data_IF_539914812588
#
_entry.id   IF_539914812588
#
_cell.length_a   1.000
_cell.length_b   1.000
_cell.length_c   1.000
_cell.angle_alpha   90.00
_cell.angle_beta   90.00
_cell.angle_gamma   90.00
#
_symmetry.space_group_name_H-M   'P 1'
#
loop_
_entity.id
_entity.type
_entity.pdbx_description
1 polymer ?
#
# COMPACT_ATOMS: atom_id res chain seq x y z
N UNK A 1 -0.51 7.43 37.53
CA UNK A 1 0.69 6.75 36.33
C UNK A 1 -0.05 7.60 35.26
N UNK A 2 1.26 8.34 34.78
CA UNK A 2 1.38 9.20 33.30
C UNK A 2 0.81 8.26 32.82
N UNK A 3 0.19 8.34 31.41
CA UNK A 3 0.05 7.90 30.29
C UNK A 3 1.86 7.49 29.72
N UNK A 4 1.87 5.88 29.60
CA UNK A 4 3.41 5.83 28.87
C UNK A 4 3.10 6.28 27.54
N UNK A 5 3.55 7.16 26.93
CA UNK A 5 3.85 8.29 25.63
C UNK A 5 4.02 6.80 24.99
N UNK A 6 4.84 5.65 25.03
CA UNK A 6 4.60 4.45 24.16
C UNK A 6 3.55 4.16 22.77
N UNK A 7 3.89 4.77 21.80
CA UNK A 7 3.28 4.50 20.30
C UNK A 7 3.85 3.23 20.11
N UNK A 8 3.15 1.79 19.79
CA UNK A 8 3.86 0.87 18.72
C UNK A 8 2.78 1.01 17.41
N UNK A 9 3.64 1.23 16.67
CA UNK A 9 3.40 1.96 14.96
C UNK A 9 2.79 0.43 14.34
N UNK A 10 3.39 -0.78 14.65
CA UNK A 10 3.65 -2.08 14.59
C UNK A 10 1.90 -2.44 14.64
N UNK A 11 1.83 -2.94 15.90
CA UNK A 11 0.35 -3.27 16.52
C UNK A 11 -0.58 -2.49 15.89
N UNK A 12 -0.63 -1.13 16.04
CA UNK A 12 -1.32 -0.40 14.97
C UNK A 12 -1.87 -0.89 14.04
N UNK A 13 -0.98 -0.80 13.18
CA UNK A 13 -0.60 -1.20 11.41
C UNK A 13 -1.50 -2.35 11.57
N UNK A 14 -1.18 -3.56 12.41
CA UNK A 14 -1.89 -4.61 12.80
C UNK A 14 -4.17 -4.66 12.85
N UNK A 15 -4.21 -3.68 13.54
CA UNK A 15 -5.28 -2.92 13.55
C UNK A 15 -5.84 -2.16 12.11
N UNK A 16 -5.50 -1.82 11.34
CA UNK A 16 -5.87 -1.13 10.31
C UNK A 16 -5.86 -2.21 8.87
N UNK A 17 -4.41 -2.60 8.63
CA UNK A 17 -4.47 -3.69 8.01
C UNK A 17 -4.70 -5.07 7.29
N UNK A 18 -4.78 -5.71 8.50
CA UNK A 18 -5.24 -7.01 8.93
C UNK A 18 -6.56 -7.50 9.12
N UNK A 19 -7.06 -6.99 10.44
CA UNK A 19 -8.20 -6.80 10.96
C UNK A 19 -9.29 -5.66 10.31
N UNK A 20 -9.13 -4.68 9.25
CA UNK A 20 -9.97 -3.93 8.97
C UNK A 20 -11.00 -3.12 10.27
N UNK A 21 -10.20 -2.79 11.33
CA UNK A 21 -10.77 -2.29 12.15
C UNK A 21 -10.88 -0.57 12.27
N UNK A 22 -11.54 0.22 11.07
CA UNK A 22 -11.51 1.56 11.42
C UNK A 22 -12.64 2.31 12.01
N UNK A 23 -13.76 1.10 12.53
CA UNK A 23 -14.73 1.80 12.81
C UNK A 23 -14.65 1.91 14.72
N UNK A 24 -14.31 2.84 15.02
CA UNK A 24 -13.92 3.52 16.70
C UNK A 24 -12.59 3.75 16.63
N UNK A 25 -11.69 3.64 15.77
CA UNK A 25 -10.37 4.39 15.86
C UNK A 25 -10.59 5.49 15.56
N UNK A 26 -10.11 6.60 16.56
CA UNK A 26 -9.86 8.48 16.20
C UNK A 26 -8.72 8.36 15.32
N UNK A 27 -9.40 8.54 13.80
CA UNK A 27 -8.58 8.86 12.64
C UNK A 27 -7.12 9.83 12.65
N UNK A 28 -7.54 10.79 13.99
CA UNK A 28 -6.66 11.91 14.19
C UNK A 28 -5.49 11.50 15.22
N UNK A 29 -5.62 10.33 15.56
CA UNK A 29 -4.76 9.72 16.64
C UNK A 29 -4.11 8.67 15.65
N UNK A 30 -4.66 7.80 14.53
CA UNK A 30 -3.90 6.70 13.99
C UNK A 30 -3.03 7.34 12.82
N UNK A 31 -3.64 8.91 11.99
CA UNK A 31 -2.87 9.83 11.58
C UNK A 31 -1.36 9.87 12.83
N UNK A 32 -1.41 10.67 13.46
CA UNK A 32 -0.69 11.45 14.95
C UNK A 32 0.19 9.99 14.58
N UNK A 33 -0.14 9.34 15.25
CA UNK A 33 0.61 8.03 15.31
C UNK A 33 1.86 7.34 14.02
N UNK A 34 0.83 7.54 12.96
CA UNK A 34 2.35 7.18 11.76
C UNK A 34 2.83 8.45 11.24
N UNK A 35 2.93 9.51 11.56
CA UNK A 35 3.39 10.75 11.35
C UNK A 35 4.54 10.88 12.12
N UNK A 36 4.76 10.57 13.60
CA UNK A 36 5.54 10.25 14.71
C UNK A 36 6.43 9.25 14.22
N UNK A 37 6.28 8.21 13.60
CA UNK A 37 6.68 7.04 12.91
C UNK A 37 7.41 7.63 11.92
N UNK A 38 6.99 8.44 10.99
CA UNK A 38 8.08 8.79 9.64
C UNK A 38 9.16 9.90 10.54
N UNK A 39 8.59 10.29 10.79
CA UNK A 39 9.40 11.18 11.30
C UNK A 39 10.59 10.88 11.87
N UNK A 40 10.46 9.96 13.00
CA UNK A 40 11.28 9.03 14.13
C UNK A 40 12.16 8.28 12.82
N UNK A 41 11.26 8.01 11.75
CA UNK A 41 12.38 6.77 10.76
C UNK A 41 12.76 7.65 9.92
N UNK A 42 12.57 8.46 9.62
CA UNK A 42 13.36 10.06 8.29
C UNK A 42 14.50 10.10 9.45
N UNK A 43 14.21 10.93 10.52
CA UNK A 43 15.53 11.42 11.52
C UNK A 43 16.43 10.07 11.66
N UNK A 44 16.19 9.00 12.07
CA UNK A 44 16.80 7.77 11.85
C UNK A 44 18.01 7.88 10.60
N UNK A 45 17.41 7.48 9.74
CA UNK A 45 17.74 7.79 8.46
C UNK A 45 18.64 8.65 7.74
N UNK A 46 18.19 9.95 8.66
CA UNK A 46 19.00 10.99 7.97
C UNK A 46 20.47 11.22 8.86
N UNK A 47 20.63 10.22 10.44
CA UNK A 47 21.27 10.24 10.85
C UNK A 47 21.00 11.91 12.30
N UNK A 48 19.71 12.25 12.37
CA UNK A 48 19.53 13.49 13.23
C UNK A 48 19.01 12.57 14.60
N UNK A 49 18.64 11.16 14.34
CA UNK A 49 18.40 10.72 15.86
C UNK A 49 19.06 9.18 15.73
N UNK A 50 19.72 8.98 16.49
CA UNK A 50 20.37 8.16 16.68
C UNK A 50 19.85 6.51 17.30
N UNK A 51 20.59 5.68 16.96
CA UNK A 51 19.53 4.33 17.02
C UNK A 51 20.64 3.06 17.02
N UNK A 52 20.16 1.49 17.50
CA UNK A 52 21.14 0.83 17.24
C UNK A 52 20.56 -0.41 16.63
N UNK A 53 19.45 -1.02 16.49
CA UNK A 53 18.76 -1.86 15.97
C UNK A 53 17.45 -1.27 15.64
N UNK A 54 16.39 -1.58 14.52
CA UNK A 54 15.07 -1.77 14.08
C UNK A 54 14.57 -3.14 13.88
N UNK A 55 13.20 -3.83 14.17
CA UNK A 55 12.48 -4.25 13.64
C UNK A 55 11.90 -4.72 12.55
N UNK A 56 12.28 -5.31 11.66
CA UNK A 56 11.90 -5.75 10.17
C UNK A 56 10.35 -5.68 10.27
N UNK A 57 10.14 -6.47 11.65
CA UNK A 57 8.51 -6.45 11.14
C UNK A 57 7.61 -4.85 10.78
N UNK A 58 8.27 -3.82 11.00
CA UNK A 58 7.75 -2.20 10.55
C UNK A 58 7.66 -2.38 9.37
N UNK A 59 7.46 -3.81 8.61
CA UNK A 59 7.20 -3.38 6.95
C UNK A 59 5.55 -3.35 6.91
N UNK A 60 4.83 -3.69 8.13
CA UNK A 60 3.50 -3.71 8.19
C UNK A 60 2.58 -2.40 8.02
N UNK A 61 3.69 -1.36 8.49
CA UNK A 61 3.22 -0.07 8.77
C UNK A 61 2.57 0.45 7.04
N UNK A 62 3.55 0.06 6.07
CA UNK A 62 2.97 -0.30 4.05
C UNK A 62 1.60 -0.48 4.03
N UNK A 63 1.14 -2.13 4.46
CA UNK A 63 -0.38 -1.73 4.30
C UNK A 63 -1.44 -0.80 5.12
N UNK A 64 -0.62 -0.54 6.04
CA UNK A 64 -1.45 0.64 7.12
C UNK A 64 -1.53 1.84 5.80
N UNK A 65 -0.57 2.15 5.86
CA UNK A 65 -0.39 4.02 5.40
C UNK A 65 -1.09 3.08 3.31
N UNK A 66 -0.61 2.51 2.85
CA UNK A 66 -1.90 2.31 1.79
C UNK A 66 -3.00 2.51 2.04
N UNK A 67 -4.03 1.93 3.31
CA UNK A 67 -5.11 1.96 3.26
C UNK A 67 -5.68 3.50 4.08
N UNK A 68 -4.71 4.33 4.34
CA UNK A 68 -4.99 5.39 4.60
C UNK A 68 -4.56 6.61 3.90
N UNK A 69 -4.43 5.93 2.71
CA UNK A 69 -4.22 7.07 1.71
C UNK A 69 -3.27 7.58 1.08
N UNK A 70 -1.64 7.38 2.38
CA UNK A 70 -0.38 7.48 1.79
C UNK A 70 0.48 7.15 1.84
N UNK A 71 0.11 6.81 0.09
CA UNK A 71 0.84 6.07 -1.19
C UNK A 71 2.22 6.63 -0.95
N UNK A 72 3.08 8.22 -1.09
CA UNK A 72 4.04 8.30 -1.21
C UNK A 72 4.99 7.41 0.25
N UNK A 73 4.65 7.79 0.90
CA UNK A 73 5.31 6.99 2.09
C UNK A 73 5.16 5.86 1.96
N UNK A 74 4.36 4.97 1.82
CA UNK A 74 4.42 3.89 1.52
C UNK A 74 4.91 2.97 0.94
N UNK A 75 5.43 3.69 -0.53
CA UNK A 75 5.66 3.65 -1.19
C UNK A 75 7.96 3.89 -0.80
N UNK A 76 7.77 4.86 -0.21
CA UNK A 76 9.43 5.36 0.57
C UNK A 76 9.72 4.18 1.73
N UNK A 77 8.92 3.67 2.64
CA UNK A 77 8.86 2.79 3.17
C UNK A 77 9.30 1.15 2.48
N UNK A 78 8.45 1.00 1.29
CA UNK A 78 9.12 0.17 0.32
C UNK A 78 10.01 -0.21 -0.11
N UNK A 79 10.86 0.97 -1.11
CA UNK A 79 12.25 1.22 -1.16
C UNK A 79 13.25 0.92 -0.14
N UNK A 80 12.65 1.34 0.90
CA UNK A 80 13.88 1.02 2.10
C UNK A 80 14.13 -0.53 2.43
N UNK A 81 13.10 -1.30 2.99
CA UNK A 81 12.83 -2.40 3.01
C UNK A 81 13.58 -3.22 1.85
N UNK A 82 13.23 -2.96 0.44
CA UNK A 82 13.58 -3.77 -0.61
C UNK A 82 15.37 -3.49 -0.52
N UNK A 83 16.18 -2.48 -0.16
CA UNK A 83 17.39 -2.06 0.01
C UNK A 83 17.78 -2.64 1.09
N UNK A 84 17.11 -2.91 2.26
CA UNK A 84 17.82 -3.43 3.59
C UNK A 84 18.06 -4.98 3.66
N UNK A 85 17.39 -5.67 2.60
CA UNK A 85 17.38 -7.10 3.12
C UNK A 85 18.68 -7.56 3.53
N UNK A 86 19.10 -8.21 4.13
CA UNK A 86 20.19 -9.08 5.22
C UNK A 86 20.09 -10.57 5.04
N UNK A 87 20.80 -11.13 4.58
CA UNK A 87 22.08 -10.86 3.28
C UNK A 87 21.23 -10.56 1.89
N UNK A 88 21.42 -9.43 1.44
CA UNK A 88 20.71 -9.04 -0.01
C UNK A 88 20.67 -10.44 -0.84
N UNK A 89 21.10 -11.47 -1.17
CA UNK A 89 21.65 -12.62 -1.93
C UNK A 89 20.22 -13.62 -1.46
N UNK A 90 19.84 -13.50 -0.39
CA UNK A 90 18.97 -14.49 0.44
C UNK A 90 17.78 -13.58 0.26
N UNK A 91 16.93 -12.67 -0.57
CA UNK A 91 16.40 -11.67 -0.31
C UNK A 91 15.17 -11.86 1.47
N UNK A 92 15.81 -11.77 1.94
CA UNK A 92 15.35 -12.16 3.43
C UNK A 92 15.60 -10.80 4.74
N UNK A 93 15.01 -10.60 5.81
CA UNK A 93 15.59 -9.74 6.41
C UNK A 93 15.64 -11.50 7.73
N UNK A 94 16.05 -10.11 9.12
CA UNK A 94 16.43 -11.15 10.09
C UNK A 94 15.20 -10.35 11.10
N UNK A 95 15.15 -10.69 12.07
CA UNK A 95 13.93 -10.43 13.15
C UNK A 95 14.43 -8.81 13.64
N UNK A 96 15.63 -8.51 13.91
CA UNK A 96 16.61 -7.27 14.53
C UNK A 96 17.28 -7.35 13.57
N UNK A 97 17.49 -6.22 13.01
CA UNK A 97 18.40 -4.98 11.92
C UNK A 97 18.93 -3.89 12.70
N UNK A 98 20.57 -4.52 12.95
CA UNK A 98 21.42 -3.58 13.57
C UNK A 98 21.61 -2.60 12.66
N UNK A 99 22.13 -1.19 12.90
CA UNK A 99 22.69 -0.37 12.18
C UNK A 99 24.20 -0.83 12.09
N UNK A 100 25.00 -1.00 12.58
CA UNK A 100 26.03 -1.77 12.05
C UNK A 100 25.39 -3.23 11.72
N UNK A 101 25.86 -3.70 10.27
CA UNK A 101 25.36 -5.04 9.80
C UNK A 101 26.74 -5.87 9.87
N UNK A 102 27.70 -5.06 10.61
CA UNK A 102 28.98 -6.07 11.21
C UNK A 102 29.12 -6.33 12.49
N UNK A 103 27.88 -5.94 12.65
CA UNK A 103 28.39 -6.17 14.48
C UNK A 103 27.66 -7.51 15.00
N UNK A 104 28.37 -8.11 16.12
CA UNK A 104 28.56 -9.22 16.02
C UNK A 104 27.64 -9.71 17.28
N UNK A 105 25.56 -9.21 17.06
CA UNK A 105 24.88 -8.98 17.62
C UNK A 105 23.56 -10.25 17.84
N UNK A 106 23.09 -10.47 18.49
CA UNK A 106 21.87 -11.38 18.26
C UNK A 106 21.02 -10.60 17.14
N UNK A 107 20.54 -11.33 16.10
CA UNK A 107 19.65 -10.85 15.12
C UNK A 107 18.40 -11.43 14.68
N UNK A 108 17.52 -12.68 16.57
CA UNK A 108 17.05 -13.55 16.13
C UNK A 108 16.92 -14.31 15.04
N UNK A 109 15.74 -14.68 14.59
CA UNK A 109 15.69 -15.80 13.58
C UNK A 109 16.09 -15.42 12.33
N UNK A 110 16.83 -15.63 11.46
CA UNK A 110 17.04 -15.72 10.00
C UNK A 110 17.38 -16.88 9.26
N UNK A 111 16.50 -17.22 8.14
CA UNK A 111 15.65 -16.27 7.49
C UNK A 111 14.48 -16.25 8.59
N UNK A 112 13.62 -14.63 8.70
CA UNK A 112 12.33 -14.91 9.25
C UNK A 112 11.40 -14.43 8.61
N UNK A 113 10.67 -15.75 8.33
CA UNK A 113 9.43 -16.23 7.60
C UNK A 113 8.70 -15.24 7.95
N UNK A 114 8.22 -15.50 9.17
CA UNK A 114 7.27 -13.99 9.45
C UNK A 114 7.36 -12.68 9.18
N UNK A 115 8.30 -11.80 8.87
CA UNK A 115 8.63 -10.91 8.06
C UNK A 115 8.15 -11.06 6.31
N UNK A 116 9.04 -12.37 5.84
CA UNK A 116 8.69 -12.41 4.89
C UNK A 116 7.05 -12.27 4.21
N UNK A 117 6.52 -12.99 5.22
CA UNK A 117 4.72 -13.34 5.10
C UNK A 117 3.97 -11.63 5.11
N UNK A 118 4.96 -11.05 6.07
CA UNK A 118 4.41 -9.36 6.24
C UNK A 118 4.69 -8.46 4.85
N UNK A 119 5.77 -8.87 4.00
CA UNK A 119 6.36 -8.29 3.15
C UNK A 119 5.39 -8.57 2.09
N UNK A 120 5.37 -9.87 1.65
CA UNK A 120 4.28 -10.57 1.05
C UNK A 120 3.20 -9.60 0.90
N UNK A 121 2.14 -9.51 2.15
CA UNK A 121 0.78 -8.98 2.50
C UNK A 121 1.13 -7.60 1.79
N UNK A 122 2.26 -6.50 2.61
CA UNK A 122 2.12 -5.56 2.24
C UNK A 122 2.70 -5.30 0.83
N UNK A 123 3.10 -5.77 -0.22
CA UNK A 123 3.19 -5.77 -1.43
C UNK A 123 1.77 -6.00 -2.34
N UNK A 124 1.04 -7.20 -1.35
CA UNK A 124 -0.39 -7.56 -2.15
C UNK A 124 -1.19 -5.77 -1.93
N UNK A 125 -1.16 -5.69 -0.58
CA UNK A 125 -1.84 -4.38 -0.78
C UNK A 125 -1.95 -2.88 -1.30
N UNK A 126 -0.35 -3.25 -2.05
CA UNK A 126 -0.32 -1.96 -2.87
C UNK A 126 -1.25 -1.88 -4.15
N UNK A 127 -1.50 -3.54 -4.28
CA UNK A 127 -2.23 -3.76 -5.89
C UNK A 127 -3.47 -3.95 -5.33
N UNK A 128 -3.46 -4.65 -4.39
CA UNK A 128 -5.53 -5.07 -4.03
C UNK A 128 -5.53 -5.30 -2.83
N UNK A 129 -6.68 -5.00 -2.01
CA UNK A 129 -6.61 -4.75 -0.48
C UNK A 129 -8.86 -5.50 -0.57
N UNK A 130 -8.81 -6.22 0.53
CA UNK A 130 -10.34 -6.20 0.64
C UNK A 130 -10.51 -4.89 1.85
N UNK A 131 -11.76 -4.67 1.58
CA UNK A 131 -12.31 -3.33 2.56
C UNK A 131 -13.74 -4.48 3.24
N UNK A 132 -13.74 -5.58 4.19
CA UNK A 132 -14.88 -5.74 4.57
C UNK A 132 -15.91 -5.05 5.48
N UNK A 133 -16.04 -4.08 5.80
CA UNK A 133 -16.73 -3.19 6.76
C UNK A 133 -17.83 -2.47 5.30
N UNK A 134 -17.44 -2.24 4.31
CA UNK A 134 -18.33 -1.98 3.19
C UNK A 134 -18.41 -2.96 2.34
N UNK A 135 -17.89 -4.11 2.05
CA UNK A 135 -17.55 -4.85 1.49
C UNK A 135 -17.19 -4.74 -0.13
N UNK A 136 -15.97 -4.26 -0.11
CA UNK A 136 -15.04 -3.65 -1.40
C UNK A 136 -14.13 -4.44 -1.49
N UNK A 137 -13.50 -4.53 -2.47
CA UNK A 137 -12.43 -4.57 -3.39
C UNK A 137 -11.88 -3.40 -3.61
N UNK A 138 -10.77 -2.89 -3.15
CA UNK A 138 -9.70 -1.60 -3.48
C UNK A 138 -8.64 -1.99 -4.40
N UNK A 139 -8.91 -1.28 -5.59
CA UNK A 139 -7.23 -2.00 -6.44
C UNK A 139 -6.70 -0.43 -6.66
N UNK A 140 -5.42 -1.02 -6.65
CA UNK A 140 -4.09 0.50 -7.35
C UNK A 140 -3.74 1.29 -6.50
N UNK A 141 -4.38 1.36 -5.23
CA UNK A 141 -4.03 2.39 -4.00
C UNK A 141 -3.16 2.73 -3.54
N UNK A 142 -2.14 1.43 -3.89
CA UNK A 142 -0.64 1.91 -3.34
C UNK A 142 0.49 1.87 -4.87
N UNK A 143 0.11 1.60 -5.88
CA UNK A 143 0.72 1.73 -6.94
C UNK A 143 1.34 3.28 -6.89
N UNK A 144 3.06 3.12 -7.30
CA UNK A 144 4.11 4.30 -7.94
C UNK A 144 3.36 4.27 -9.15
N UNK A 145 3.05 5.95 -9.72
CA UNK A 145 3.12 6.41 -11.05
C UNK A 145 3.86 5.57 -12.03
N UNK A 146 4.74 5.56 -12.26
CA UNK A 146 6.00 5.55 -13.18
C UNK A 146 5.73 4.23 -13.43
N UNK A 147 4.94 2.94 -11.99
CA UNK A 147 4.89 1.59 -12.48
C UNK A 147 3.48 1.14 -14.08
N UNK A 148 2.86 2.52 -13.93
CA UNK A 148 1.83 2.49 -15.18
C UNK A 148 2.30 2.55 -16.65
N UNK A 149 3.51 3.00 -16.72
CA UNK A 149 4.40 3.62 -18.22
C UNK A 149 4.42 2.33 -18.34
N UNK A 150 4.81 2.89 -20.35
CA UNK A 150 4.92 1.04 -20.46
C UNK A 150 3.80 0.40 -20.74
N UNK A 151 4.29 -1.02 -20.12
CA UNK A 151 2.87 -2.22 -20.44
C UNK A 151 2.25 -1.79 -19.01
N UNK A 152 2.79 -1.36 -18.28
CA UNK A 152 1.61 -1.07 -16.82
C UNK A 152 1.94 -2.37 -16.27
N UNK A 153 0.92 -2.14 -15.03
CA UNK A 153 1.28 -3.59 -14.14
C UNK A 153 -0.04 -4.28 -14.31
N UNK A 154 0.39 -5.57 -14.05
CA UNK A 154 -0.67 -6.77 -14.65
C UNK A 154 -1.21 -7.73 -13.15
N UNK A 155 -2.07 -7.94 -12.71
CA UNK A 155 -2.30 -9.18 -11.35
C UNK A 155 -2.81 -10.04 -12.56
N UNK A 156 -2.55 -11.23 -12.17
CA UNK A 156 -3.38 -12.76 -12.62
C UNK A 156 -3.55 -13.53 -11.41
N UNK A 157 -4.89 -14.00 -11.20
CA UNK A 157 -5.23 -14.65 -10.73
C UNK A 157 -4.80 -15.09 -9.33
N UNK A 158 -5.10 -13.12 -8.34
CA UNK A 158 -4.97 -13.35 -7.31
C UNK A 158 -6.33 -13.69 -6.59
N UNK A 159 -5.79 -14.00 -5.56
CA UNK A 159 -7.34 -15.02 -4.08
C UNK A 159 -7.88 -13.87 -3.55
N UNK A 160 -9.06 -13.41 -3.62
CA UNK A 160 -9.60 -12.63 -2.67
C UNK A 160 -11.02 -12.80 -2.21
N UNK A 161 -10.82 -12.43 -1.01
CA UNK A 161 -12.59 -13.26 -0.15
C UNK A 161 -13.84 -12.51 -1.69
N UNK A 162 -13.08 -12.33 -2.68
CA UNK A 162 -14.72 -12.10 -3.28
C UNK A 162 -14.90 -12.76 -4.62
N UNK A 163 -13.76 -13.53 -4.62
CA UNK A 163 -13.33 -14.30 -5.77
C UNK A 163 -12.05 -13.53 -6.34
N UNK A 164 -11.44 -14.74 -7.80
CA UNK A 164 -10.17 -14.37 -8.44
C UNK A 164 -10.04 -13.53 -9.22
N UNK A 165 -9.32 -12.81 -8.86
CA UNK A 165 -9.25 -11.42 -9.63
C UNK A 165 -7.87 -11.53 -10.39
N UNK A 166 -8.04 -11.04 -11.50
CA UNK A 166 -6.77 -10.46 -12.31
C UNK A 166 -6.91 -9.69 -13.14
N UNK A 167 -6.19 -8.04 -13.48
CA UNK A 167 -6.56 -7.07 -14.00
C UNK A 167 -5.32 -6.77 -14.48
N UNK A 168 -5.11 -5.53 -15.25
CA UNK A 168 -4.28 -4.57 -15.97
C UNK A 168 -4.42 -2.72 -15.85
N UNK A 169 -3.48 -2.48 -15.16
CA UNK A 169 -4.10 -0.98 -15.07
C UNK A 169 -2.50 -0.53 -16.18
N UNK A 170 -3.00 0.64 -16.65
CA UNK A 170 -1.57 1.35 -17.70
C UNK A 170 -1.87 2.31 -17.75
N UNK A 171 -0.95 3.31 -18.18
CA UNK A 171 -1.00 4.63 -18.78
C UNK A 171 -0.99 4.42 -20.46
N UNK A 172 -2.61 5.31 -20.91
CA UNK A 172 -2.55 5.05 -22.61
C UNK A 172 -1.69 6.18 -23.33
N UNK A 173 -1.64 6.97 -22.73
CA UNK A 173 -1.36 8.75 -22.96
C UNK A 173 -0.71 10.14 -21.62
N UNK A 174 -0.44 10.49 -21.83
CA UNK A 174 -0.45 11.47 -20.99
C UNK A 174 -1.82 12.18 -20.25
N UNK A 175 -2.56 11.53 -20.58
CA UNK A 175 -4.49 12.19 -19.44
C UNK A 175 -5.48 10.84 -19.42
N UNK A 176 -4.69 9.63 -19.97
CA UNK A 176 -5.52 8.29 -20.40
C UNK A 176 -4.58 7.43 -19.33
N UNK A 177 -5.56 6.57 -18.22
CA UNK A 177 -5.80 5.07 -17.81
C UNK A 177 -6.84 4.42 -18.03
N UNK A 178 -5.39 3.27 -18.31
CA UNK A 178 -7.36 1.83 -19.23
C UNK A 178 -6.55 0.93 -18.02
N UNK A 179 -7.97 0.52 -17.38
CA UNK A 179 -7.65 -0.65 -16.93
C UNK A 179 -9.06 -1.87 -17.12
N UNK A 180 -8.05 -2.83 -17.04
CA UNK A 180 -9.01 -3.87 -17.86
C UNK A 180 -9.25 -4.90 -16.18
N UNK A 181 -10.75 -5.45 -16.14
CA UNK A 181 -10.79 -6.44 -14.32
C UNK A 181 -11.38 -7.72 -15.11
N UNK A 182 -10.90 -8.37 -14.97
CA UNK A 182 -10.98 -9.81 -15.35
C UNK A 182 -11.56 -10.79 -13.88
N UNK A 183 -12.59 -11.77 -13.82
CA UNK A 183 -12.83 -12.37 -13.23
C UNK A 183 -14.04 -12.44 -12.16
N UNK A 184 -15.08 -12.76 -12.04
CA UNK A 184 -16.45 -12.58 -11.32
C UNK A 184 -16.39 -12.14 -9.95
N UNK A 185 -15.84 -11.06 -9.69
CA UNK A 185 -16.01 -10.37 -8.31
C UNK A 185 -17.30 -9.72 -7.26
N UNK A 186 -17.26 -10.66 -6.41
CA UNK A 186 -19.01 -10.64 -5.29
C UNK A 186 -18.73 -9.68 -5.07
N UNK A 187 -17.77 -8.56 -4.85
CA UNK A 187 -17.58 -6.78 -4.29
C UNK A 187 -18.24 -6.02 -5.11
N UNK A 188 -18.40 -4.34 -4.51
CA UNK A 188 -18.11 -3.28 -4.69
C UNK A 188 -16.55 -3.00 -5.41
N UNK A 189 -16.21 -3.15 -6.23
CA UNK A 189 -14.70 -2.68 -6.99
C UNK A 189 -14.45 -1.01 -6.61
N UNK A 190 -13.38 -0.50 -5.98
CA UNK A 190 -12.81 0.86 -5.84
C UNK A 190 -11.77 0.93 -6.40
N UNK A 191 -11.91 1.41 -7.36
CA UNK A 191 -10.16 1.74 -8.34
C UNK A 191 -9.88 3.07 -7.97
N UNK A 192 -8.65 3.03 -7.02
CA UNK A 192 -7.81 3.86 -6.76
C UNK A 192 -6.36 4.00 -7.07
N UNK A 193 -6.09 4.77 -8.88
CA UNK A 193 -4.80 4.41 -9.15
C UNK A 193 -3.96 5.93 -8.89
N UNK A 194 -2.75 5.76 -9.34
CA UNK A 194 -2.38 7.42 -9.11
C UNK A 194 -2.27 8.28 -10.15
N UNK A 195 -3.20 8.89 -10.33
CA UNK A 195 -3.66 10.15 -10.60
C UNK A 195 -2.25 10.86 -10.88
N UNK A 196 -2.13 11.27 -11.26
CA UNK A 196 -1.43 13.18 -11.42
C UNK A 196 -2.09 14.20 -11.69
N UNK A 197 -3.48 14.36 -12.16
CA UNK A 197 -4.42 15.32 -11.99
C UNK A 197 -5.76 14.72 -11.44
N UNK A 198 -6.79 16.02 -11.70
CA UNK A 198 -8.16 15.78 -11.17
C UNK A 198 -9.07 14.65 -12.07
N UNK A 199 -9.63 13.37 -11.97
CA UNK A 199 -10.60 12.82 -12.67
C UNK A 199 -11.61 14.09 -13.66
N UNK A 200 -11.49 14.23 -15.29
CA UNK A 200 -12.32 14.37 -16.00
C UNK A 200 -13.46 14.04 -16.07
N UNK A 201 -13.43 12.78 -17.01
CA UNK A 201 -14.19 11.57 -16.99
C UNK A 201 -14.10 10.14 -16.85
N UNK A 202 -14.99 9.65 -16.36
CA UNK A 202 -14.94 7.82 -16.80
C UNK A 202 -15.73 7.16 -17.12
N UNK A 203 -15.47 6.36 -17.86
CA UNK A 203 -16.16 5.36 -18.69
C UNK A 203 -15.79 3.93 -17.78
N UNK A 204 -16.94 3.26 -17.94
CA UNK A 204 -17.24 1.60 -17.82
C UNK A 204 -17.62 1.19 -18.80
N UNK A 205 -17.34 -0.04 -19.48
CA UNK A 205 -17.54 -0.34 -20.38
C UNK A 205 -18.14 0.32 -21.46
N UNK A 206 -17.64 1.54 -21.36
CA UNK A 206 -18.02 2.13 -22.49
C UNK A 206 -18.74 3.22 -22.06
N UNK A 207 -19.34 3.25 -21.37
CA UNK A 207 -20.78 4.13 -20.27
C UNK A 207 -20.03 5.16 -19.30
N UNK A 208 -20.82 6.22 -19.22
CA UNK A 208 -20.11 7.15 -18.06
C UNK A 208 -20.64 6.30 -16.51
N UNK A 209 -19.17 6.73 -15.91
CA UNK A 209 -19.04 6.37 -14.76
C UNK A 209 -19.31 7.58 -13.47
N UNK A 210 -20.18 7.33 -12.55
CA UNK A 210 -19.60 8.48 -11.46
C UNK A 210 -18.28 8.21 -10.75
N UNK A 211 -17.37 9.03 -10.67
CA UNK A 211 -16.46 9.19 -9.56
C UNK A 211 -16.72 9.46 -8.45
N UNK A 212 -16.19 8.30 -7.24
CA UNK A 212 -16.79 8.89 -6.07
C UNK A 212 -15.66 9.96 -5.01
N UNK A 213 -14.92 10.05 -5.61
CA UNK A 213 -13.75 11.50 -4.98
C UNK A 213 -13.49 11.47 -6.44
N UNK A 214 -12.12 12.62 -6.28
CA UNK A 214 -11.57 13.10 -6.93
C UNK A 214 -10.03 12.03 -7.38
N UNK A 215 -10.12 11.03 -6.81
CA UNK A 215 -9.24 9.81 -7.01
C UNK A 215 -9.39 8.49 -7.39
N UNK A 216 -11.16 8.17 -7.10
CA UNK A 216 -11.45 6.81 -7.29
C UNK A 216 -12.61 6.97 -8.33
N UNK A 217 -12.60 5.71 -8.08
CA UNK A 217 -13.80 4.94 -9.30
C UNK A 217 -15.35 3.89 -8.74
N UNK A 218 -16.13 4.28 -8.43
CA UNK A 218 -16.58 2.31 -8.20
C UNK A 218 -16.90 1.91 -9.57
N UNK A 219 -17.05 0.62 -9.55
CA UNK A 219 -17.31 -0.45 -10.59
C UNK A 219 -18.33 -1.14 -9.83
N UNK A 220 -19.47 -1.64 -10.54
CA UNK A 220 -20.85 -2.58 -9.89
C UNK A 220 -20.51 -3.76 -10.22
N UNK A 221 -19.55 -4.06 -10.77
CA UNK A 221 -19.51 -5.48 -11.72
C UNK A 221 -18.24 -5.94 -12.47
N UNK A 222 -18.27 -6.84 -12.06
CA UNK A 222 -16.99 -7.43 -13.31
C UNK A 222 -17.03 -8.40 -14.36
N UNK A 223 -16.81 -8.94 -15.51
CA UNK A 223 -15.35 -7.98 -15.96
C UNK A 223 -16.11 -6.75 -16.03
N UNK A 224 -14.67 -6.01 -16.50
CA UNK A 224 -14.72 -4.46 -16.85
C UNK A 224 -13.69 -3.62 -17.30
N UNK A 225 -13.85 -3.25 -18.25
CA UNK A 225 -13.03 -2.23 -19.44
C UNK A 225 -13.42 -0.82 -18.44
N UNK A 226 -12.04 0.19 -18.15
CA UNK A 226 -12.38 1.19 -17.40
C UNK A 226 -11.26 1.99 -18.09
N UNK A 227 -11.94 3.37 -18.52
CA UNK A 227 -11.08 3.87 -18.69
C UNK A 227 -11.02 5.55 -17.81
N UNK A 228 -9.89 5.86 -17.81
CA UNK A 228 -10.19 7.16 -16.81
C UNK A 228 -9.18 8.24 -17.26
N UNK A 229 -9.81 9.68 -17.99
CA UNK A 229 -9.34 10.49 -18.18
C UNK A 229 -9.01 11.96 -16.96
N UNK A 230 -7.53 12.32 -17.17
CA UNK A 230 -7.64 13.25 -16.47
C UNK A 230 -7.90 14.15 -16.71
N UNK A 231 -7.78 15.61 -15.69
CA UNK A 231 -7.41 16.89 -16.56
C UNK A 231 -6.14 17.20 -17.06
N UNK A 232 -5.87 18.45 -18.25
CA UNK A 232 -4.57 18.76 -18.24
C UNK A 232 -4.00 19.67 -17.28
N UNK A 233 -3.03 19.16 -16.63
CA UNK A 233 -2.02 20.33 -15.35
C UNK A 233 -2.37 22.00 -16.05
N UNK A 234 -3.06 22.65 -15.48
CA UNK A 234 -2.27 23.79 -15.39
C UNK A 234 -0.85 24.51 -15.32
N UNK A 235 0.25 24.18 -16.13
CA UNK A 235 1.18 25.08 -16.17
C UNK A 235 1.33 26.36 -15.15
#
# INVERSE_FOLDING_TARGET
MEPSNSSDPTATANAIYLLDVPEGLDRAALERTFDKYLDDWRAKRSGALDWANYTPYEIRVIGALVRLGRREAALELLRFFLSDRRPIPWNQWPEIAWRDRKAPAHVGDLPHTWISAEYVLAVRSLFAYERETDNALILAAGLAPEWLEGQGVEVRRMRTLYGELSYSLRRADAHTLRCEIRGEIKARIILRPPLGAALRSVTVNGEPAASIDADSVIILGSPAEVTLITEQRKR
#
